data_IF_193747295311
#
_entry.id   IF_193747295311
#
_cell.length_a   1.000
_cell.length_b   1.000
_cell.length_c   1.000
_cell.angle_alpha   90.00
_cell.angle_beta   90.00
_cell.angle_gamma   90.00
#
_symmetry.space_group_name_H-M   'P 1'
#
loop_
_entity.id
_entity.type
_entity.pdbx_description
1 polymer ?
#
# COMPACT_ATOMS: atom_id res chain seq x y z
N UNK A 1 0.36 -27.82 -8.45
CA UNK A 1 1.06 -26.37 -8.72
C UNK A 1 0.57 -25.17 -7.22
N UNK A 2 1.81 -25.18 -7.72
CA UNK A 2 2.71 -24.27 -5.79
C UNK A 2 2.00 -22.89 -6.12
N UNK A 3 1.16 -22.60 -5.54
CA UNK A 3 0.43 -21.38 -5.50
C UNK A 3 1.42 -20.26 -4.99
N UNK A 4 2.27 -19.26 -5.68
CA UNK A 4 3.44 -18.59 -5.71
C UNK A 4 2.43 -17.21 -4.80
N UNK A 5 3.13 -17.04 -3.58
CA UNK A 5 1.87 -16.34 -2.70
C UNK A 5 3.18 -14.56 -2.76
N UNK A 6 4.29 -14.45 -3.35
CA UNK A 6 4.61 -13.14 -3.47
C UNK A 6 4.17 -13.02 -5.06
N UNK A 7 3.89 -13.76 -6.23
CA UNK A 7 3.82 -13.24 -7.34
C UNK A 7 2.48 -12.60 -7.37
N UNK A 8 0.98 -13.69 -6.50
CA UNK A 8 -0.14 -12.89 -6.04
C UNK A 8 -0.39 -11.69 -5.51
N UNK A 9 0.95 -11.53 -4.49
CA UNK A 9 0.74 -10.14 -3.80
C UNK A 9 1.02 -8.71 -5.12
N UNK A 10 2.17 -8.91 -5.41
CA UNK A 10 2.82 -8.29 -6.35
C UNK A 10 2.03 -8.27 -7.40
N UNK A 11 1.21 -9.15 -7.90
CA UNK A 11 -0.09 -8.84 -8.81
C UNK A 11 -1.53 -7.81 -8.39
N UNK A 12 -1.63 -8.36 -7.60
CA UNK A 12 -2.86 -7.67 -6.66
C UNK A 12 -2.13 -6.26 -6.05
N UNK A 13 -0.94 -5.95 -6.21
CA UNK A 13 -0.81 -4.14 -5.39
C UNK A 13 -0.77 -3.40 -6.97
N UNK A 14 -0.14 -4.29 -8.18
CA UNK A 14 -0.36 -3.47 -9.67
C UNK A 14 -1.77 -3.19 -9.70
N UNK A 15 -2.42 -4.46 -9.79
CA UNK A 15 -3.95 -4.15 -10.36
C UNK A 15 -4.77 -3.05 -9.44
N UNK A 16 -4.78 -3.33 -7.80
CA UNK A 16 -5.09 -2.28 -7.44
C UNK A 16 -4.76 -0.60 -7.64
N UNK A 17 -3.46 -0.84 -8.14
CA UNK A 17 -3.03 0.73 -8.37
C UNK A 17 -3.72 1.11 -9.76
N UNK A 18 -3.38 0.34 -10.48
CA UNK A 18 -4.54 0.70 -12.32
C UNK A 18 -5.73 0.58 -11.96
N UNK A 19 -6.21 0.48 -10.84
CA UNK A 19 -7.95 0.31 -11.00
C UNK A 19 -8.61 1.66 -9.50
N UNK A 20 -7.10 2.21 -9.59
CA UNK A 20 -7.29 3.38 -8.39
C UNK A 20 -8.13 2.72 -6.79
N UNK A 21 -8.00 1.29 -6.41
CA UNK A 21 -8.47 1.29 -5.48
C UNK A 21 -7.19 1.68 -3.96
N UNK A 22 -8.49 2.11 -3.16
CA UNK A 22 -7.26 2.87 -2.13
C UNK A 22 -7.04 1.54 -0.95
N UNK A 23 -6.91 0.37 -1.27
CA UNK A 23 -6.77 -0.77 -0.38
C UNK A 23 -6.95 -2.48 -1.03
N UNK A 24 -6.39 -3.03 -1.23
CA UNK A 24 -6.07 -4.59 -1.19
C UNK A 24 -6.25 -5.20 -0.04
N UNK A 25 -7.14 -6.53 -0.23
CA UNK A 25 -7.13 -7.82 0.96
C UNK A 25 -6.26 -8.73 0.77
N UNK A 26 -5.68 -9.46 1.65
CA UNK A 26 -4.75 -10.41 1.34
C UNK A 26 -4.47 -11.40 2.25
N UNK A 27 -4.87 -13.03 2.31
CA UNK A 27 -4.64 -13.74 3.65
C UNK A 27 -3.29 -13.37 4.44
N UNK A 28 -3.86 -13.94 5.75
CA UNK A 28 -2.55 -13.52 6.67
C UNK A 28 -2.12 -15.32 6.86
N UNK A 29 -0.66 -14.87 5.87
CA UNK A 29 0.25 -15.99 7.06
C UNK A 29 1.74 -15.61 7.00
N UNK A 30 2.47 -16.35 7.74
CA UNK A 30 3.80 -15.72 7.75
C UNK A 30 5.04 -15.42 7.22
N UNK A 31 4.87 -15.72 5.55
CA UNK A 31 5.61 -15.26 4.58
C UNK A 31 4.80 -13.85 3.90
N UNK A 32 3.27 -13.97 4.21
CA UNK A 32 2.74 -12.40 3.69
C UNK A 32 2.96 -11.28 4.33
N UNK A 33 3.26 -11.74 6.04
CA UNK A 33 3.50 -10.70 7.41
C UNK A 33 4.56 -10.26 6.84
N UNK A 34 5.62 -11.20 7.11
CA UNK A 34 6.82 -10.99 6.29
C UNK A 34 7.14 -9.55 4.84
N UNK A 35 7.01 -9.99 4.02
CA UNK A 35 6.84 -9.64 3.10
C UNK A 35 6.42 -7.74 2.66
N UNK A 36 4.96 -7.93 3.89
CA UNK A 36 4.44 -7.03 4.16
C UNK A 36 4.76 -5.54 5.19
N UNK A 37 5.76 -6.24 5.47
CA UNK A 37 6.82 -5.25 6.37
C UNK A 37 7.63 -5.08 5.86
N UNK A 38 8.02 -5.45 5.09
CA UNK A 38 9.11 -4.91 3.92
C UNK A 38 8.71 -4.04 3.19
N UNK A 39 7.42 -3.61 2.45
CA UNK A 39 7.02 -2.95 1.91
C UNK A 39 6.27 -1.67 2.66
N UNK A 40 5.68 -2.03 4.15
CA UNK A 40 6.06 -0.84 4.47
C UNK A 40 6.82 -0.36 4.83
N UNK A 41 8.31 -0.83 5.52
CA UNK A 41 9.63 0.17 5.53
C UNK A 41 9.72 0.72 4.50
N UNK A 42 9.90 0.29 3.59
CA UNK A 42 9.86 0.78 1.84
C UNK A 42 9.33 2.09 1.48
N UNK A 43 7.95 2.52 2.06
CA UNK A 43 7.52 3.31 1.89
C UNK A 43 6.64 3.12 0.45
N UNK A 44 6.26 1.77 0.12
CA UNK A 44 5.84 1.47 -1.11
C UNK A 44 3.90 0.95 -0.53
N UNK A 45 3.51 0.83 0.79
CA UNK A 45 2.74 0.97 1.47
C UNK A 45 2.80 1.94 3.00
N UNK A 46 1.15 2.89 2.75
CA UNK A 46 1.61 3.62 4.31
C UNK A 46 0.63 2.63 5.15
N UNK A 47 -0.18 1.87 5.03
CA UNK A 47 -0.80 1.14 6.19
C UNK A 47 -1.06 0.33 6.13
N UNK A 48 -1.17 -0.98 7.24
CA UNK A 48 -1.50 -2.43 7.04
C UNK A 48 -2.59 -2.35 8.06
N UNK A 49 -3.94 -3.02 8.11
CA UNK A 49 -4.76 -3.13 9.09
C UNK A 49 -5.36 -5.15 9.05
N UNK A 50 -5.27 -5.43 9.79
CA UNK A 50 -5.90 -6.92 10.58
C UNK A 50 -7.50 -6.94 10.33
N UNK A 51 -8.02 -8.06 9.45
CA UNK A 51 -9.07 -8.11 9.12
C UNK A 51 -9.43 -9.31 9.70
N UNK A 52 -10.64 -9.85 10.83
CA UNK A 52 -10.97 -11.09 10.37
C UNK A 52 -12.10 -11.27 9.72
N UNK A 53 -12.69 -12.32 9.08
CA UNK A 53 -13.42 -13.08 8.21
C UNK A 53 -13.67 -14.16 8.12
N UNK A 54 -14.99 -14.89 8.45
CA UNK A 54 -15.32 -16.43 7.75
C UNK A 54 -14.11 -17.18 8.95
N UNK A 55 -13.57 -17.26 9.81
CA UNK A 55 -12.54 -17.99 10.45
C UNK A 55 -11.27 -17.56 9.48
N UNK A 56 -11.13 -16.79 9.06
CA UNK A 56 -9.88 -16.66 8.50
C UNK A 56 -9.46 -15.06 9.02
N UNK A 57 -7.89 -14.83 9.23
CA UNK A 57 -7.61 -13.38 9.53
C UNK A 57 -6.83 -13.41 7.60
N UNK A 58 -7.07 -11.89 7.74
CA UNK A 58 -6.25 -11.13 6.47
C UNK A 58 -5.82 -10.01 6.96
N UNK A 59 -4.82 -9.29 5.75
CA UNK A 59 -4.77 -8.25 6.36
C UNK A 59 -4.64 -7.06 4.83
N UNK A 60 -5.49 -6.24 5.28
CA UNK A 60 -5.95 -4.82 4.54
C UNK A 60 -4.83 -3.71 3.94
N UNK A 61 -4.37 -4.19 3.21
CA UNK A 61 -3.07 -3.13 2.52
C UNK A 61 -3.51 -1.56 1.71
N UNK A 62 -3.02 -0.19 2.24
CA UNK A 62 -3.11 0.25 1.81
C UNK A 62 -2.33 1.59 1.74
N UNK A 63 -2.54 2.76 0.81
CA UNK A 63 -1.65 3.47 0.75
C UNK A 63 -0.43 3.16 -0.53
N UNK A 64 -1.11 1.92 -1.50
CA UNK A 64 0.50 1.57 -2.25
C UNK A 64 0.32 2.69 -3.05
N UNK A 65 2.00 2.77 -3.28
CA UNK A 65 2.17 3.53 -4.12
C UNK A 65 2.99 4.60 -3.53
N UNK A 66 4.12 5.47 -4.16
CA UNK A 66 4.66 6.49 -3.69
C UNK A 66 3.69 8.12 -4.59
N UNK A 67 3.26 8.99 -3.60
CA UNK A 67 2.69 9.70 -4.38
C UNK A 67 3.22 10.86 -4.37
N UNK A 68 3.78 12.21 -5.34
CA UNK A 68 4.10 13.22 -5.14
C UNK A 68 3.39 14.41 -5.42
N UNK A 69 3.08 15.49 -4.50
CA UNK A 69 2.44 16.40 -4.46
C UNK A 69 3.16 17.81 -4.45
N UNK A 70 2.27 18.42 -4.93
CA UNK A 70 3.31 19.65 -4.98
C UNK A 70 1.97 20.68 -4.12
N UNK A 71 3.07 21.13 -3.18
CA UNK A 71 2.19 21.88 -1.61
C UNK A 71 2.67 23.23 -1.77
N UNK A 72 2.06 23.94 -0.75
CA UNK A 72 2.46 25.23 -0.76
C UNK A 72 3.71 25.64 0.34
N UNK A 73 4.03 24.39 1.07
CA UNK A 73 5.99 24.33 0.94
C UNK A 73 6.81 23.81 0.16
N UNK A 74 6.48 23.40 -1.31
CA UNK A 74 7.03 22.32 -1.84
C UNK A 74 7.04 21.26 -2.67
N UNK A 75 7.45 20.78 -3.19
CA UNK A 75 7.09 19.07 -3.79
C UNK A 75 7.56 18.27 -2.69
N UNK A 76 6.40 17.43 -2.48
CA UNK A 76 6.62 16.38 -1.36
C UNK A 76 6.28 15.04 -1.51
N UNK A 77 6.55 13.88 -0.98
CA UNK A 77 5.22 12.94 -1.04
C UNK A 77 3.78 12.63 -0.36
N UNK A 78 3.03 12.09 -0.47
CA UNK A 78 1.42 12.07 0.07
C UNK A 78 2.28 11.73 1.60
N UNK A 79 2.93 11.30 1.87
CA UNK A 79 3.62 10.63 3.24
C UNK A 79 3.95 12.23 4.19
N UNK A 80 4.83 12.72 3.33
CA UNK A 80 5.22 14.06 4.07
C UNK A 80 3.84 14.71 4.74
N UNK A 81 3.29 15.11 3.34
CA UNK A 81 2.13 15.86 3.35
C UNK A 81 1.07 16.14 4.36
N UNK A 82 0.94 14.92 4.52
CA UNK A 82 -0.03 13.87 5.44
C UNK A 82 0.35 14.10 6.89
N UNK A 83 2.01 14.07 7.19
CA UNK A 83 2.55 14.52 8.66
C UNK A 83 2.54 16.03 9.03
N UNK A 84 2.56 16.65 8.05
CA UNK A 84 2.72 18.33 8.18
C UNK A 84 1.12 18.69 8.44
N UNK A 85 0.24 18.05 7.46
CA UNK A 85 -1.35 18.59 7.49
C UNK A 85 -1.33 19.37 6.66
N UNK A 86 -1.24 19.30 5.48
CA UNK A 86 -0.73 20.09 4.29
C UNK A 86 -1.35 19.21 3.19
N UNK A 87 -2.50 20.08 2.41
CA UNK A 87 -2.61 19.87 1.20
C UNK A 87 -2.01 20.34 -0.27
N UNK A 88 -2.55 19.50 -1.20
CA UNK A 88 -1.51 20.41 -2.39
C UNK A 88 -2.48 19.10 -3.90
N UNK A 89 -1.69 19.45 -4.84
CA UNK A 89 -1.82 18.71 -5.88
C UNK A 89 -1.08 17.61 -6.63
N UNK A 90 -1.98 16.27 -6.97
CA UNK A 90 -0.62 15.55 -7.30
C UNK A 90 -0.34 15.50 -8.74
N UNK A 91 1.07 15.47 -8.53
CA UNK A 91 1.96 15.37 -9.84
C UNK A 91 2.14 14.33 -10.44
N UNK A 92 2.56 13.07 -9.47
CA UNK A 92 2.74 11.47 -10.07
C UNK A 92 2.44 10.77 -9.06
N UNK A 93 2.53 9.35 -10.01
CA UNK A 93 2.32 8.36 -8.71
C UNK A 93 3.71 7.23 -9.21
N UNK A 94 4.49 7.00 -8.29
CA UNK A 94 5.93 6.08 -8.56
C UNK A 94 5.17 4.32 -7.99
N UNK A 95 5.22 3.65 -9.07
CA UNK A 95 5.23 2.42 -8.15
C UNK A 95 6.37 1.39 -9.19
#
# INVERSE_FOLDING_TARGET
MGKDTIADIITSIRNADMNRKETIQIGSTNITKNIVKILLREVFIDNVRKHWERNKYFLILGGMGIVILSTSQGRMTDWEARLEGIGGEILCYIW
#
